data_IF_868771183975
#
_entry.id   IF_868771183975
#
_cell.length_a   1.000
_cell.length_b   1.000
_cell.length_c   1.000
_cell.angle_alpha   90.00
_cell.angle_beta   90.00
_cell.angle_gamma   90.00
#
_symmetry.space_group_name_H-M   'P 1'
#
loop_
_entity.id
_entity.type
_entity.pdbx_description
1 polymer ?
#
# COMPACT_ATOMS: atom_id res chain seq x y z
N UNK A 1 58.22 4.84 -25.23
CA UNK A 1 58.21 4.30 -23.70
C UNK A 1 57.56 5.86 -22.83
N UNK A 2 59.05 6.71 -22.95
CA UNK A 2 58.79 7.98 -22.38
C UNK A 2 57.49 9.07 -22.60
N UNK A 3 57.25 9.03 -23.76
CA UNK A 3 56.48 9.88 -24.07
C UNK A 3 54.64 9.51 -23.56
N UNK A 4 54.42 8.00 -23.75
CA UNK A 4 53.53 7.30 -23.19
C UNK A 4 53.27 7.81 -21.18
N UNK A 5 54.12 7.34 -21.32
CA UNK A 5 53.92 7.53 -19.24
C UNK A 5 53.82 8.82 -19.08
N UNK A 6 54.01 10.19 -20.01
CA UNK A 6 53.93 11.37 -19.58
C UNK A 6 52.48 11.55 -20.01
N UNK A 7 52.13 10.78 -21.13
CA UNK A 7 50.95 11.41 -21.45
C UNK A 7 49.41 10.48 -19.80
N UNK A 8 50.05 9.37 -19.76
CA UNK A 8 49.43 9.08 -18.49
C UNK A 8 49.24 9.69 -17.06
N UNK A 9 50.50 10.35 -17.21
CA UNK A 9 50.53 11.09 -15.86
C UNK A 9 50.00 12.43 -15.71
N UNK A 10 49.51 13.05 -17.38
CA UNK A 10 48.95 14.04 -17.07
C UNK A 10 47.60 13.66 -17.46
N UNK A 11 47.06 12.90 -17.87
CA UNK A 11 45.59 12.26 -17.67
C UNK A 11 44.69 11.69 -16.72
N UNK A 12 45.79 11.13 -15.77
CA UNK A 12 45.14 9.69 -14.86
C UNK A 12 44.00 10.14 -13.68
N UNK A 13 44.25 11.55 -13.91
CA UNK A 13 43.01 12.47 -12.65
C UNK A 13 41.93 12.29 -13.54
N UNK A 14 41.98 13.33 -14.84
CA UNK A 14 40.63 12.90 -15.50
C UNK A 14 39.87 11.49 -16.01
N UNK A 15 40.68 10.24 -16.09
CA UNK A 15 40.38 9.42 -16.15
C UNK A 15 39.57 8.63 -14.80
N UNK A 16 40.36 8.64 -13.83
CA UNK A 16 39.89 8.65 -12.55
C UNK A 16 38.33 9.42 -12.41
N UNK A 17 38.20 10.46 -12.67
CA UNK A 17 36.97 11.61 -12.41
C UNK A 17 36.10 10.45 -13.14
N UNK A 18 36.56 10.28 -14.60
CA UNK A 18 35.10 8.69 -15.37
C UNK A 18 35.31 8.14 -15.12
N UNK A 19 36.29 7.30 -14.50
CA UNK A 19 35.83 6.20 -13.98
C UNK A 19 34.70 6.08 -12.58
N UNK A 20 34.81 7.25 -11.45
CA UNK A 20 33.95 7.34 -10.26
C UNK A 20 32.75 7.77 -11.12
N UNK A 21 32.64 8.50 -11.49
CA UNK A 21 31.14 8.97 -12.30
C UNK A 21 30.39 7.91 -12.94
N UNK A 22 31.40 7.07 -13.91
CA UNK A 22 30.71 5.74 -14.01
C UNK A 22 29.91 5.10 -12.88
N UNK A 23 30.96 5.26 -12.01
CA UNK A 23 30.75 4.05 -11.54
C UNK A 23 29.60 4.08 -10.02
N UNK A 24 29.39 5.42 -10.08
CA UNK A 24 28.45 6.41 -8.86
C UNK A 24 26.93 6.39 -10.03
N UNK A 25 27.45 6.43 -10.99
CA UNK A 25 25.91 6.45 -12.28
C UNK A 25 25.47 4.97 -12.18
N UNK A 26 26.15 4.10 -12.53
CA UNK A 26 25.47 2.32 -12.34
C UNK A 26 25.67 2.46 -10.99
N UNK A 27 25.70 2.16 -9.66
CA UNK A 27 25.21 2.42 -8.70
C UNK A 27 24.03 3.05 -7.89
N UNK A 28 23.78 4.31 -8.68
CA UNK A 28 22.37 4.92 -8.70
C UNK A 28 21.15 3.95 -9.61
N UNK A 29 21.94 4.21 -11.11
CA UNK A 29 20.59 2.87 -11.58
C UNK A 29 20.06 1.75 -10.95
N UNK A 30 20.75 1.63 -10.42
CA UNK A 30 21.12 0.40 -9.83
C UNK A 30 19.90 0.02 -8.52
N UNK A 31 20.71 1.01 -7.73
CA UNK A 31 19.46 1.69 -6.59
C UNK A 31 18.10 2.05 -6.95
N UNK A 32 17.76 3.20 -7.77
CA UNK A 32 16.73 3.56 -8.89
C UNK A 32 15.74 2.27 -8.93
N UNK A 33 16.51 1.27 -9.87
CA UNK A 33 15.44 -0.01 -10.44
C UNK A 33 15.25 -0.74 -9.19
N UNK A 34 15.85 -1.02 -7.93
CA UNK A 34 15.49 -1.55 -6.65
C UNK A 34 14.50 -1.05 -5.91
N UNK A 35 14.57 0.36 -6.17
CA UNK A 35 13.40 1.66 -5.29
C UNK A 35 12.09 1.36 -6.16
N UNK A 36 12.68 1.48 -7.51
CA UNK A 36 11.29 1.03 -8.51
C UNK A 36 11.14 0.02 -8.13
N UNK A 37 11.09 -1.10 -8.10
CA UNK A 37 10.37 -3.00 -8.18
C UNK A 37 9.95 -2.64 -6.89
N UNK A 38 10.20 -2.47 -5.73
CA UNK A 38 10.27 -2.37 -4.43
C UNK A 38 8.83 -1.54 -4.19
N UNK A 39 8.67 -0.18 -5.22
CA UNK A 39 7.50 0.65 -4.99
C UNK A 39 6.06 0.53 -5.62
N UNK A 40 6.39 -0.60 -6.55
CA UNK A 40 5.39 -1.80 -7.46
C UNK A 40 5.27 -2.65 -6.49
N UNK A 41 5.93 -3.30 -5.82
CA UNK A 41 5.34 -4.37 -5.01
C UNK A 41 4.42 -3.75 -4.01
N UNK A 42 5.44 -2.85 -3.25
CA UNK A 42 4.40 -1.96 -2.10
C UNK A 42 2.99 -1.21 -2.56
N UNK A 43 3.06 -1.02 -4.05
CA UNK A 43 1.78 -0.68 -4.35
C UNK A 43 0.73 -1.60 -4.95
N UNK A 44 1.06 -2.83 -5.35
CA UNK A 44 0.24 -3.97 -5.64
C UNK A 44 -0.24 -4.80 -4.46
N UNK A 45 0.65 -4.62 -3.22
CA UNK A 45 0.46 -4.93 -1.70
C UNK A 45 -1.15 -3.98 -1.02
N UNK A 46 -0.68 -2.58 -1.40
CA UNK A 46 -1.78 -1.60 -1.23
C UNK A 46 -3.12 -2.19 -1.60
N UNK A 47 -2.92 -1.69 -3.26
CA UNK A 47 -4.36 -2.40 -3.90
C UNK A 47 -4.69 -3.70 -3.14
N UNK A 48 -3.97 -4.80 -3.41
CA UNK A 48 -4.82 -5.84 -2.72
C UNK A 48 -5.48 -5.85 -1.55
N UNK A 49 -4.80 -5.34 -0.42
CA UNK A 49 -5.23 -4.96 0.73
C UNK A 49 -6.49 -3.89 0.72
N UNK A 50 -6.95 -3.33 0.15
CA UNK A 50 -7.79 -2.57 0.00
C UNK A 50 -9.01 -3.35 -0.66
N UNK A 51 -8.80 -3.90 -1.50
CA UNK A 51 -9.40 -4.46 -2.36
C UNK A 51 -10.18 -5.88 -1.60
N UNK A 52 -9.06 -6.30 -0.39
CA UNK A 52 -9.52 -7.50 0.23
C UNK A 52 -10.94 -6.59 1.69
N UNK A 53 -10.13 -5.70 1.79
CA UNK A 53 -10.49 -4.75 3.29
C UNK A 53 -12.70 -4.44 3.00
N UNK A 54 -12.27 -3.89 1.43
CA UNK A 54 -13.39 -3.79 0.84
C UNK A 54 -14.50 -5.11 0.84
N UNK A 55 -13.80 -5.87 -0.06
CA UNK A 55 -14.92 -7.31 0.17
C UNK A 55 -15.26 -7.78 1.73
N UNK A 56 -14.44 -7.73 2.70
CA UNK A 56 -14.91 -7.85 3.99
C UNK A 56 -15.97 -7.26 4.40
N UNK A 57 -15.92 -5.86 4.64
CA UNK A 57 -16.95 -5.02 4.86
C UNK A 57 -18.19 -5.33 4.14
N UNK A 58 -17.93 -5.47 2.64
CA UNK A 58 -19.43 -5.95 1.98
C UNK A 58 -19.90 -7.24 2.42
N UNK A 59 -19.01 -8.06 2.82
CA UNK A 59 -19.47 -9.74 3.55
C UNK A 59 -19.69 -8.96 5.34
N UNK A 60 -19.30 -8.45 5.71
CA UNK A 60 -19.83 -8.21 7.18
C UNK A 60 -21.31 -7.36 6.75
N UNK A 61 -21.49 -6.22 5.97
CA UNK A 61 -23.04 -5.88 5.47
C UNK A 61 -24.16 -6.60 5.38
N UNK A 62 -23.57 -7.87 4.40
CA UNK A 62 -24.43 -9.09 4.00
C UNK A 62 -25.47 -10.00 5.35
N UNK A 63 -24.03 -10.29 6.03
CA UNK A 63 -24.25 -11.22 7.19
C UNK A 63 -24.92 -10.14 8.38
N UNK A 64 -24.89 -8.92 8.47
CA UNK A 64 -25.59 -8.54 9.30
C UNK A 64 -27.05 -7.94 8.87
N UNK A 65 -26.81 -7.43 7.82
CA UNK A 65 -28.13 -7.47 7.19
C UNK A 65 -29.47 -7.89 6.98
N UNK A 66 -28.24 -9.45 6.63
CA UNK A 66 -29.85 -10.73 6.86
C UNK A 66 -30.11 -11.12 8.52
N UNK A 67 -29.74 -10.66 9.34
CA UNK A 67 -29.98 -10.38 11.04
C UNK A 67 -30.91 -9.92 11.07
N UNK A 68 -30.67 -8.45 10.51
CA UNK A 68 -31.78 -7.14 11.05
C UNK A 68 -31.14 -6.54 11.74
N UNK A 69 -29.54 -7.13 13.05
CA UNK A 69 -28.87 -6.39 13.85
C UNK A 69 -27.20 -6.86 13.61
N UNK A 70 -26.47 -5.68 14.16
CA UNK A 70 -25.17 -5.91 14.03
C UNK A 70 -24.73 -5.66 15.32
N UNK A 71 -24.21 -6.51 16.35
CA UNK A 71 -23.56 -6.22 17.96
C UNK A 71 -22.50 -5.11 17.64
N UNK A 72 -22.07 -5.43 19.07
CA UNK A 72 -21.80 -4.06 19.18
C UNK A 72 -19.65 -4.43 18.64
N UNK A 73 -19.12 -5.68 18.56
CA UNK A 73 -18.14 -6.24 18.37
C UNK A 73 -17.78 -6.07 16.58
N UNK A 74 -19.27 -6.34 16.51
CA UNK A 74 -19.30 -6.37 14.59
C UNK A 74 -18.75 -4.84 13.73
N UNK A 75 -19.67 -3.76 14.82
CA UNK A 75 -19.64 -2.59 14.35
C UNK A 75 -18.35 -1.93 14.38
N UNK A 76 -17.33 -2.32 15.49
CA UNK A 76 -16.07 -2.24 16.12
C UNK A 76 -15.18 -3.03 15.21
N UNK A 77 -15.56 -3.91 14.69
CA UNK A 77 -14.52 -4.99 13.77
C UNK A 77 -14.56 -4.08 12.36
N UNK A 78 -15.75 -3.85 11.69
CA UNK A 78 -16.00 -2.57 10.67
C UNK A 78 -15.77 -1.88 10.49
N UNK A 79 -15.44 -0.65 11.76
CA UNK A 79 -15.38 0.43 11.92
C UNK A 79 -13.85 0.16 11.72
N UNK A 80 -13.13 -0.78 12.13
CA UNK A 80 -11.36 -1.00 12.37
C UNK A 80 -10.84 -1.58 10.91
N UNK A 81 -11.83 -2.26 10.07
CA UNK A 81 -11.61 -2.14 8.77
C UNK A 81 -11.85 -1.38 7.51
N UNK A 82 -12.84 -0.37 7.93
CA UNK A 82 -13.04 1.03 7.30
C UNK A 82 -11.96 1.98 7.36
N UNK A 83 -11.30 2.28 8.51
CA UNK A 83 -10.38 3.29 8.81
C UNK A 83 -9.60 2.51 8.31
N UNK A 84 -8.65 1.50 8.29
CA UNK A 84 -7.85 1.09 7.75
C UNK A 84 -7.91 1.37 5.62
N UNK A 85 -8.64 0.65 5.47
CA UNK A 85 -9.63 0.65 3.62
C UNK A 85 -9.40 2.42 3.26
N UNK A 86 -10.12 3.29 4.04
CA UNK A 86 -10.22 4.71 3.84
C UNK A 86 -8.52 5.37 3.60
N UNK A 87 -8.12 5.35 4.91
CA UNK A 87 -6.14 5.43 4.36
C UNK A 87 -5.74 5.12 3.27
N UNK A 88 -6.17 3.39 2.87
CA UNK A 88 -5.22 3.54 1.23
C UNK A 88 -6.30 3.61 0.46
N UNK A 89 -6.88 4.92 0.40
CA UNK A 89 -8.00 5.58 -0.75
C UNK A 89 -9.52 4.78 -1.17
N UNK A 90 -9.31 4.02 -0.13
CA UNK A 90 -11.05 3.33 -0.33
C UNK A 90 -11.93 4.33 -0.79
N UNK A 91 -13.15 4.19 -1.51
CA UNK A 91 -14.29 4.16 -2.02
C UNK A 91 -15.22 4.49 -1.26
N UNK A 92 -16.37 5.57 -1.81
CA UNK A 92 -17.61 6.00 -1.27
C UNK A 92 -18.67 4.60 -1.16
N UNK A 93 -18.46 3.63 -1.48
CA UNK A 93 -19.38 2.40 -1.55
C UNK A 93 -19.12 1.79 -0.30
N UNK A 94 -18.04 1.45 0.16
CA UNK A 94 -17.85 1.01 1.88
C UNK A 94 -17.92 1.86 2.80
N UNK A 95 -17.59 3.39 2.33
CA UNK A 95 -18.54 4.26 3.62
C UNK A 95 -19.96 4.54 3.98
N UNK A 96 -20.34 3.72 2.57
CA UNK A 96 -21.99 3.70 2.79
C UNK A 96 -22.33 2.38 3.57
N UNK A 97 -21.94 1.33 3.22
CA UNK A 97 -21.97 0.11 4.10
C UNK A 97 -21.85 0.14 5.60
N UNK A 98 -20.48 0.89 5.79
CA UNK A 98 -19.95 1.19 7.37
C UNK A 98 -21.00 2.01 7.90
N UNK A 99 -21.81 2.97 7.35
CA UNK A 99 -22.61 3.70 8.11
C UNK A 99 -23.92 3.36 8.47
N UNK A 100 -24.49 2.59 7.39
CA UNK A 100 -25.53 1.66 7.41
C UNK A 100 -25.58 0.47 8.72
N UNK A 101 -23.97 -0.33 8.72
CA UNK A 101 -24.05 -1.07 9.67
C UNK A 101 -23.91 -0.50 11.17
N UNK A 102 -23.46 0.95 11.35
CA UNK A 102 -23.14 0.94 12.48
C UNK A 102 -24.62 2.26 12.90
N UNK A 103 -25.99 2.10 12.09
CA UNK A 103 -27.37 2.80 12.19
C UNK A 103 -27.76 1.27 12.79
N UNK A 104 -27.69 -0.02 12.51
CA UNK A 104 -28.25 -0.91 12.90
C UNK A 104 -28.60 -1.11 14.06
N UNK A 105 -29.39 -2.26 14.55
CA UNK A 105 -29.79 -2.22 16.29
C UNK A 105 -28.41 -3.10 16.93
N UNK A 106 -28.24 -3.03 17.79
CA UNK A 106 -27.41 -3.85 18.69
C UNK A 106 -27.73 -5.22 19.39
N UNK A 107 -28.85 -5.06 18.84
CA UNK A 107 -29.42 -6.40 19.64
C UNK A 107 -30.22 -7.23 18.70
N UNK A 108 -31.26 -8.21 18.78
CA UNK A 108 -31.80 -8.90 17.68
C UNK A 108 -33.02 -7.99 18.25
N UNK A 109 -34.44 -7.90 17.17
CA UNK A 109 -35.70 -7.71 17.60
C UNK A 109 -36.31 -9.19 18.72
N UNK A 110 -36.75 -8.56 20.06
CA UNK A 110 -37.11 -9.68 20.43
C UNK A 110 -38.73 -10.09 19.45
N UNK A 111 -38.69 -11.69 19.15
CA UNK A 111 -39.37 -12.51 18.48
C UNK A 111 -40.64 -12.36 19.87
N UNK A 112 -41.85 -11.44 19.55
CA UNK A 112 -43.17 -11.31 19.42
C UNK A 112 -43.52 -12.70 19.63
N UNK A 113 -43.37 -13.48 20.57
CA UNK A 113 -44.33 -14.84 20.51
C UNK A 113 -45.84 -15.00 20.24
#
# INVERSE_FOLDING_TARGET
MGEIIQYIVVHWVEWLFVAISTFLGLCYRQMAKRQKEESRKNAALHDGMQALLRDRIIQAYNHYQDRGYCPIYGKENVKRMYDAYHVLGGNDVATELKDKLMKMPEEPAEREE
#
